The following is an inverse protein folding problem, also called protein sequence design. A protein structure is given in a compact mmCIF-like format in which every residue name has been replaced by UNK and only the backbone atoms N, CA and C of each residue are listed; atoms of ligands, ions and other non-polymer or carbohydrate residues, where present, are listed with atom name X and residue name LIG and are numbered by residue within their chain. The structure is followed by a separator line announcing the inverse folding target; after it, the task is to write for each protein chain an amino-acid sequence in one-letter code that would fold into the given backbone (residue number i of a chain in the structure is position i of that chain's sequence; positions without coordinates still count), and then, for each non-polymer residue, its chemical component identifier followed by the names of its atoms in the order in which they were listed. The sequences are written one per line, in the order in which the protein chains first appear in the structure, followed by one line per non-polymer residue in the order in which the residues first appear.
data_IF_444468717628
#
_entry.id   IF_444468717628
#
_cell.length_a   1.000
_cell.length_b   1.000
_cell.length_c   1.000
_cell.angle_alpha   90.00
_cell.angle_beta   90.00
_cell.angle_gamma   90.00
#
_symmetry.space_group_name_H-M   'P 1'
#
loop_
_entity.id
_entity.type
_entity.pdbx_description
1 polymer ?
#
# COMPACT_ATOMS: atom_id res chain seq x y z
N UNK A 1 4.12 12.16 -21.27
CA UNK A 1 4.84 10.98 -20.47
C UNK A 1 4.41 10.96 -18.91
N UNK A 2 3.52 10.57 -18.42
CA UNK A 2 3.18 10.92 -16.97
C UNK A 2 3.68 9.44 -16.39
N UNK A 3 5.10 9.39 -16.36
CA UNK A 3 5.96 8.27 -15.87
C UNK A 3 6.84 9.39 -14.97
N UNK A 4 6.82 8.63 -13.98
CA UNK A 4 7.59 9.41 -12.76
C UNK A 4 9.17 8.54 -12.54
N UNK A 5 9.78 9.51 -11.64
CA UNK A 5 11.33 8.68 -11.30
C UNK A 5 10.68 7.23 -9.97
N UNK A 6 9.68 7.62 -9.90
CA UNK A 6 9.47 6.62 -8.70
C UNK A 6 8.65 5.10 -9.84
N UNK A 7 8.32 5.43 -10.74
CA UNK A 7 7.72 4.11 -11.80
C UNK A 7 8.97 3.55 -12.13
N UNK A 8 9.98 4.23 -12.37
CA UNK A 8 11.40 3.96 -13.24
C UNK A 8 12.03 3.26 -11.80
N UNK A 9 12.44 3.61 -10.83
CA UNK A 9 13.01 2.93 -9.70
C UNK A 9 12.38 1.21 -9.62
N UNK A 10 10.49 1.24 -9.39
CA UNK A 10 9.88 0.43 -9.33
C UNK A 10 10.12 -0.37 -10.48
N UNK A 11 9.98 -0.36 -11.70
CA UNK A 11 10.35 -1.01 -12.76
C UNK A 11 11.75 -1.28 -12.74
N UNK A 12 12.85 -0.97 -12.63
CA UNK A 12 13.99 -1.10 -12.55
C UNK A 12 14.22 -2.30 -11.07
N UNK A 13 13.53 -2.36 -10.22
CA UNK A 13 13.90 -2.92 -8.93
C UNK A 13 14.07 -2.25 -7.69
N UNK A 14 14.85 -0.95 -7.96
CA UNK A 14 15.72 -0.15 -7.20
C UNK A 14 14.75 -0.11 -5.38
N UNK A 15 15.57 -0.46 -4.71
CA UNK A 15 14.41 -0.83 -3.22
C UNK A 15 14.78 1.12 -2.82
N UNK A 16 16.42 1.13 -3.27
CA UNK A 16 16.96 2.36 -2.57
C UNK A 16 16.79 3.66 -3.03
N UNK A 17 16.59 3.35 -4.46
CA UNK A 17 15.94 5.04 -5.01
C UNK A 17 14.43 5.02 -4.72
N UNK A 18 13.81 3.94 -4.79
CA UNK A 18 12.28 3.95 -4.40
C UNK A 18 12.26 4.42 -3.30
N UNK A 19 12.58 4.37 -2.24
CA UNK A 19 12.85 4.44 -1.13
C UNK A 19 13.09 6.15 -0.75
N UNK A 20 14.35 6.78 -1.31
CA UNK A 20 14.51 8.00 -1.57
C UNK A 20 13.62 9.14 -1.87
N UNK A 21 13.13 8.58 -3.47
CA UNK A 21 11.98 9.24 -3.85
C UNK A 21 11.13 9.79 -3.03
N UNK A 22 10.26 8.42 -2.13
CA UNK A 22 8.84 8.63 -1.41
C UNK A 22 9.88 9.35 -0.18
N UNK A 23 11.21 9.49 0.51
CA UNK A 23 11.14 9.96 1.60
C UNK A 23 11.56 12.09 0.87
N UNK A 24 11.30 12.05 -0.26
CA UNK A 24 11.40 13.38 -1.03
C UNK A 24 10.04 13.85 -1.61
N UNK A 25 9.04 13.06 -0.87
CA UNK A 25 7.64 13.75 -1.37
C UNK A 25 7.20 12.89 -2.47
N UNK A 26 7.69 12.16 -3.26
CA UNK A 26 7.02 11.34 -4.58
C UNK A 26 5.99 11.36 -4.15
N UNK A 27 5.06 11.26 -5.15
CA UNK A 27 3.36 10.61 -4.97
C UNK A 27 3.16 9.37 -5.36
N UNK A 28 3.16 7.99 -4.62
CA UNK A 28 3.29 6.69 -4.23
C UNK A 28 2.16 6.75 -5.68
N UNK A 29 0.85 7.20 -5.37
CA UNK A 29 -0.29 6.58 -6.21
C UNK A 29 -0.40 7.62 -7.37
N UNK A 30 0.72 8.37 -8.22
CA UNK A 30 0.80 9.32 -9.04
C UNK A 30 0.61 8.01 -10.04
N UNK A 31 -0.27 8.33 -11.36
CA UNK A 31 -0.56 7.24 -12.24
C UNK A 31 -0.18 7.82 -13.59
N UNK A 32 0.59 6.37 -14.40
CA UNK A 32 1.04 7.18 -15.95
C UNK A 32 0.33 7.70 -16.43
N UNK A 33 0.43 8.36 -17.90
CA UNK A 33 -0.69 8.70 -18.62
C UNK A 33 -0.56 7.76 -19.34
N UNK A 34 -0.30 6.30 -19.92
CA UNK A 34 -0.24 5.60 -20.38
C UNK A 34 -0.92 4.29 -19.52
N UNK A 35 -2.40 3.88 -19.72
CA UNK A 35 -3.00 2.80 -18.95
C UNK A 35 -3.07 2.88 -17.64
N UNK A 36 -2.83 4.13 -17.13
CA UNK A 36 -3.19 4.74 -15.89
C UNK A 36 -2.30 3.73 -15.07
N UNK A 37 -1.06 3.14 -14.72
CA UNK A 37 -0.29 2.66 -14.27
C UNK A 37 -0.03 3.15 -12.82
N UNK A 38 -0.36 2.90 -11.98
CA UNK A 38 0.79 3.39 -10.63
C UNK A 38 1.93 2.36 -10.15
N UNK A 39 3.08 3.16 -9.21
CA UNK A 39 3.93 2.31 -8.95
C UNK A 39 3.62 0.88 -8.61
N UNK A 40 2.81 0.75 -7.89
CA UNK A 40 1.88 -0.29 -7.35
C UNK A 40 1.73 -1.41 -8.09
N UNK A 41 0.70 -1.11 -9.47
CA UNK A 41 0.64 -1.85 -10.85
C UNK A 41 2.27 -2.61 -10.90
N UNK A 42 3.52 -1.65 -11.19
CA UNK A 42 4.60 -1.92 -11.72
C UNK A 42 4.71 -3.38 -10.54
N UNK A 43 5.12 -2.65 -9.59
CA UNK A 43 6.01 -3.77 -8.45
C UNK A 43 4.80 -5.09 -8.08
N UNK A 44 3.57 -4.95 -8.51
CA UNK A 44 2.59 -6.16 -8.49
C UNK A 44 2.89 -7.23 -10.04
N UNK A 45 2.49 -6.50 -11.18
CA UNK A 45 3.36 -7.01 -12.17
C UNK A 45 5.00 -7.63 -12.14
N UNK A 46 6.34 -7.12 -11.42
CA UNK A 46 7.31 -7.63 -11.07
C UNK A 46 7.42 -8.60 -10.57
N UNK A 47 6.36 -8.79 -9.35
CA UNK A 47 6.26 -9.69 -8.45
C UNK A 47 7.22 -9.70 -6.71
N UNK A 48 7.77 -8.28 -7.13
CA UNK A 48 8.79 -8.13 -6.06
C UNK A 48 8.21 -7.49 -4.70
N UNK A 49 7.61 -8.54 -3.73
CA UNK A 49 6.99 -8.12 -2.55
C UNK A 49 8.20 -7.57 -1.84
N UNK A 50 9.46 -6.99 -1.45
CA UNK A 50 9.78 -5.95 -1.10
C UNK A 50 9.31 -4.42 -0.85
N UNK A 51 9.17 -4.51 -2.71
CA UNK A 51 8.50 -2.90 -3.41
C UNK A 51 7.50 -2.81 -2.86
N UNK A 52 6.34 -3.64 -3.18
CA UNK A 52 5.01 -3.95 -2.68
C UNK A 52 4.64 -3.27 -0.93
N UNK A 53 5.71 -4.11 -0.15
CA UNK A 53 6.01 -3.54 0.97
C UNK A 53 5.68 -2.12 0.94
N UNK A 54 7.08 -1.59 0.90
CA UNK A 54 7.39 -0.34 1.00
C UNK A 54 6.50 0.61 0.08
N UNK A 55 6.05 0.66 -0.64
CA UNK A 55 4.98 1.45 -1.40
C UNK A 55 3.60 1.27 -0.67
N UNK A 56 3.41 0.20 0.17
CA UNK A 56 2.27 -0.14 0.83
C UNK A 56 2.07 0.47 2.10
N UNK A 57 3.66 0.54 2.61
CA UNK A 57 4.06 1.58 4.07
C UNK A 57 3.66 3.17 4.01
N UNK A 58 4.25 3.53 2.20
CA UNK A 58 4.18 4.67 2.00
C UNK A 58 2.73 4.97 1.47
N UNK A 59 1.85 4.40 1.88
CA UNK A 59 0.47 4.63 1.78
C UNK A 59 -0.17 4.57 0.25
N UNK A 60 0.28 3.93 -0.38
CA UNK A 60 0.17 3.75 -2.20
C UNK A 60 -1.27 2.71 -1.92
N UNK A 61 -2.11 2.88 -2.55
CA UNK A 61 -3.48 2.88 -2.49
C UNK A 61 -4.15 0.67 -3.15
N UNK A 62 -3.96 0.05 -2.73
CA UNK A 62 -4.08 -1.00 -3.18
C UNK A 62 -4.93 -1.10 -3.91
N UNK A 63 -6.16 -0.75 -3.80
CA UNK A 63 -7.81 -0.69 -5.05
C UNK A 63 -7.50 0.21 -5.76
N UNK A 64 -6.00 0.69 -6.41
CA UNK A 64 -6.46 1.98 -7.29
C UNK A 64 -6.48 1.06 -8.71
N UNK A 65 -7.83 1.50 -9.12
CA UNK A 65 -7.81 0.29 -10.39
C UNK A 65 -7.14 1.23 -12.00
N UNK A 66 -6.33 0.75 -12.76
CA UNK A 66 -6.00 0.95 -14.13
C UNK A 66 -6.86 1.52 -15.15
N UNK A 67 -6.76 1.71 -16.50
CA UNK A 67 -7.28 1.96 -17.42
C UNK A 67 -8.39 1.16 -18.08
N UNK A 68 -8.25 -0.07 -17.92
CA UNK A 68 -8.93 -1.56 -17.96
C UNK A 68 -9.86 -2.00 -17.03
N UNK A 69 -10.09 -0.84 -15.61
CA UNK A 69 -10.30 -1.35 -14.04
C UNK A 69 -9.66 -2.27 -13.56
N UNK A 70 -8.67 -2.81 -13.72
CA UNK A 70 -7.57 -3.71 -13.16
C UNK A 70 -7.12 -3.33 -11.77
N UNK A 71 -6.97 -4.07 -10.60
CA UNK A 71 -6.20 -3.41 -9.77
C UNK A 71 -4.73 -4.14 -9.66
N UNK A 72 -3.80 -3.36 -8.40
CA UNK A 72 -2.67 -3.53 -8.81
C UNK A 72 -2.46 -5.27 -8.32
N UNK A 73 -3.06 -5.88 -7.62
CA UNK A 73 -3.60 -7.11 -7.19
C UNK A 73 -4.00 -8.54 -8.33
N UNK A 74 -4.88 -7.62 -9.14
CA UNK A 74 -4.90 -8.37 -10.13
C UNK A 74 -3.90 -8.52 -11.45
N UNK A 75 -2.82 -7.59 -11.69
CA UNK A 75 -1.72 -7.49 -12.15
C UNK A 75 -0.89 -9.00 -11.80
N UNK A 76 -0.45 -9.19 -10.14
CA UNK A 76 -0.20 -9.83 -9.68
C UNK A 76 -0.37 -11.06 -9.72
N UNK A 77 -1.84 -11.47 -9.93
CA UNK A 77 -2.53 -12.86 -10.59
C UNK A 77 -2.22 -12.99 -11.76
N UNK A 78 -1.91 -12.29 -12.52
CA UNK A 78 -1.91 -12.18 -14.17
C UNK A 78 -0.51 -12.43 -14.87
N UNK A 79 -0.08 -11.68 -13.99
CA UNK A 79 1.81 -12.22 -14.05
C UNK A 79 2.29 -13.65 -13.92
N UNK A 80 1.38 -14.25 -12.47
CA UNK A 80 2.01 -15.90 -11.97
C UNK A 80 2.33 -15.33 -10.65
N UNK A 81 2.12 -13.95 -10.20
CA UNK A 81 2.47 -14.17 -8.96
C UNK A 81 1.48 -14.10 -8.06
N UNK A 82 0.25 -15.11 -8.25
CA UNK A 82 -0.76 -15.25 -7.33
C UNK A 82 -0.69 -15.67 -6.16
N UNK A 83 0.71 -16.48 -5.69
CA UNK A 83 1.09 -16.59 -4.27
C UNK A 83 1.53 -15.13 -3.41
N UNK A 84 1.88 -14.11 -4.00
CA UNK A 84 2.37 -12.78 -3.20
C UNK A 84 1.24 -12.12 -3.60
N UNK A 85 0.25 -11.96 -4.18
CA UNK A 85 -1.20 -11.49 -3.87
C UNK A 85 -1.67 -11.71 -3.06
N UNK A 86 -2.37 -13.24 -2.62
CA UNK A 86 -2.54 -13.73 -1.98
C UNK A 86 -2.01 -13.55 -0.34
N UNK A 87 -1.11 -13.47 -0.24
CA UNK A 87 -0.22 -13.06 0.99
C UNK A 87 -0.58 -11.26 1.35
N UNK A 88 -0.43 -10.32 0.42
CA UNK A 88 -0.61 -9.45 0.45
C UNK A 88 -2.51 -9.09 0.44
N UNK A 89 -3.08 -9.70 0.26
CA UNK A 89 -4.32 -9.78 0.75
C UNK A 89 -4.92 -9.71 1.98
N UNK A 90 -4.12 -11.05 2.47
CA UNK A 90 -4.22 -11.63 3.80
C UNK A 90 -3.92 -10.87 4.96
N UNK A 91 -2.59 -9.67 4.94
CA UNK A 91 -1.83 -8.81 5.74
C UNK A 91 -2.46 -7.72 5.64
N UNK A 92 -3.80 -7.27 4.24
CA UNK A 92 -4.07 -6.30 4.39
C UNK A 92 -5.57 -6.35 5.13
N UNK A 93 -6.51 -7.68 5.03
CA UNK A 93 -7.03 -7.50 5.68
C UNK A 93 -6.94 -7.62 7.11
N UNK A 94 -6.08 -7.96 7.64
CA UNK A 94 -5.06 -8.50 9.37
C UNK A 94 -5.26 -7.24 9.66
N UNK A 95 -3.97 -6.16 8.76
CA UNK A 95 -4.08 -4.82 9.48
C UNK A 95 -5.09 -4.21 9.39
N UNK A 96 -6.69 -4.06 8.80
CA UNK A 96 -7.95 -3.76 8.86
C UNK A 96 -8.36 -4.18 10.20
N UNK A 97 -8.34 -4.94 10.23
CA UNK A 97 -8.96 -6.20 11.59
C UNK A 97 -8.43 -5.30 12.88
N UNK A 98 -6.94 -5.42 12.91
CA UNK A 98 -6.42 -4.82 13.78
C UNK A 98 -6.51 -3.14 14.51
N UNK A 99 -6.75 -2.53 13.38
CA UNK A 99 -6.87 -1.10 13.43
C UNK A 99 -8.44 -0.90 14.42
N UNK A 100 -9.33 -1.68 13.71
CA UNK A 100 -9.97 -1.67 14.49
C UNK A 100 -10.75 -2.11 15.85
N UNK A 101 -9.78 -3.30 15.82
CA UNK A 101 -9.62 -3.80 17.48
C UNK A 101 -9.25 -2.84 18.48
N UNK A 102 -7.75 -1.99 17.77
CA UNK A 102 -7.30 -1.14 18.68
C UNK A 102 -8.14 0.71 18.69
N UNK A 103 -9.04 0.51 18.01
CA UNK A 103 -10.04 1.94 18.32
C UNK A 103 -10.98 1.88 19.09
N UNK A 104 -11.29 0.05 19.16
CA UNK A 104 -12.54 -0.18 20.02
C UNK A 104 -11.87 -0.42 21.67
N UNK A 105 -10.58 -0.33 21.89
CA UNK A 105 -9.72 -0.47 23.37
C UNK A 105 -9.67 0.74 23.87
N UNK A 106 -9.17 1.84 22.61
CA UNK A 106 -9.18 3.08 23.19
C UNK A 106 -10.45 3.97 23.35
N UNK A 107 -11.01 3.33 22.79
CA UNK A 107 -12.60 4.04 23.61
C UNK A 107 -13.00 3.44 25.38
N UNK A 108 -12.87 2.21 25.05
CA UNK A 108 -13.04 1.86 26.46
C UNK A 108 -11.75 1.95 27.41
N UNK A 109 -10.82 2.67 26.95
CA UNK A 109 -9.55 2.91 28.32
C UNK A 109 -9.91 4.75 28.40
N UNK A 110 -10.23 6.18 27.51
CA UNK A 110 -10.74 6.87 27.53
C UNK A 110 -11.92 6.94 28.88
N UNK A 111 -12.79 5.87 28.85
CA UNK A 111 -13.94 5.79 29.42
C UNK A 111 -13.57 5.60 31.20
N UNK A 112 -12.80 4.71 30.91
CA UNK A 112 -11.93 4.33 32.61
C UNK A 112 -10.99 5.57 32.78
N UNK A 113 -10.48 5.81 32.42
CA UNK A 113 -9.34 7.28 32.80
C UNK A 113 -9.97 8.25 33.25
N UNK A 114 -11.39 8.74 32.36
CA UNK A 114 -11.95 9.68 33.02
C UNK A 114 -13.16 9.74 34.03
N UNK A 115 -13.40 8.13 34.47
CA UNK A 115 -14.20 8.23 35.21
C UNK A 115 -13.48 8.20 36.72
N UNK A 116 -12.47 7.47 36.57
CA UNK A 116 -11.16 7.66 37.71
C UNK A 116 -11.00 8.78 38.15
N UNK A 117 -10.77 9.92 37.11
CA UNK A 117 -10.74 11.50 37.32
C UNK A 117 -11.86 11.89 37.84
N UNK A 118 -13.11 11.42 37.79
CA UNK A 118 -14.30 11.93 38.61
C UNK A 118 -14.53 11.50 39.89
N UNK A 119 -14.12 10.32 40.23
CA UNK A 119 -14.17 10.01 41.84
C UNK A 119 -13.27 9.95 42.46
N UNK A 120 -12.52 10.98 42.35
CA UNK A 120 -11.50 11.31 43.11
C UNK A 120 -11.13 12.87 43.07
#
# INVERSE_FOLDING_TARGET
SGVTGLHRAVSEGNIEIAQLLLTCGADVNQRSTWGWYSPLHLACKAGSEEMIWLLLNNGANWNLPDKAKKTPLQWAVRAGKASIAYRIDQKLHAKAKLAMQQALEQQQTKSTVTFAKLCG
#
